data_IF_544737815580
#
_entry.id   IF_544737815580
#
_cell.length_a   1.000
_cell.length_b   1.000
_cell.length_c   1.000
_cell.angle_alpha   90.00
_cell.angle_beta   90.00
_cell.angle_gamma   90.00
#
_symmetry.space_group_name_H-M   'P 1'
#
loop_
_entity.id
_entity.type
_entity.pdbx_description
1 polymer ?
#
# COMPACT_ATOMS: atom_id res chain seq x y z
N UNK A 1 -0.90 -18.30 4.87
CA UNK A 1 -0.96 -19.12 5.60
C UNK A 1 -2.18 -19.83 4.81
N UNK A 2 -3.35 -19.34 4.74
CA UNK A 2 -4.35 -19.81 3.76
C UNK A 2 -4.74 -19.95 1.99
N UNK A 3 -3.24 -19.48 1.70
CA UNK A 3 -3.20 -19.39 0.05
C UNK A 3 -2.10 -20.29 0.17
N UNK A 4 -1.43 -20.71 0.99
CA UNK A 4 0.11 -21.42 0.57
C UNK A 4 0.37 -22.31 2.08
N UNK A 5 1.25 -23.55 0.89
CA UNK A 5 1.58 -24.56 1.93
C UNK A 5 3.14 -23.99 2.15
N UNK A 6 3.51 -24.83 3.75
CA UNK A 6 4.96 -24.91 3.89
C UNK A 6 6.21 -25.20 2.88
N UNK A 7 7.37 -24.15 2.40
CA UNK A 7 8.23 -24.54 1.39
C UNK A 7 7.32 -23.83 0.31
N UNK A 8 5.92 -23.11 -0.15
CA UNK A 8 6.08 -22.76 -1.40
C UNK A 8 6.57 -21.42 -1.45
N UNK A 9 6.12 -20.89 -2.86
CA UNK A 9 6.81 -19.49 -3.10
C UNK A 9 5.37 -18.66 -3.62
N UNK A 10 6.07 -17.53 -3.08
CA UNK A 10 4.50 -15.51 -3.54
C UNK A 10 5.46 -15.23 -3.94
N UNK A 11 5.23 -14.54 -5.26
CA UNK A 11 5.51 -14.06 -5.80
C UNK A 11 5.03 -12.40 -5.55
N UNK A 12 6.00 -11.39 -5.98
CA UNK A 12 5.12 -10.32 -5.41
C UNK A 12 6.73 -9.01 -6.22
N UNK A 13 6.36 -8.04 -5.80
CA UNK A 13 7.62 -6.67 -5.85
C UNK A 13 8.73 -7.08 -5.01
N UNK A 14 9.78 -6.09 -5.21
CA UNK A 14 10.76 -6.15 -4.24
C UNK A 14 10.10 -5.62 -3.42
N UNK A 15 9.85 -4.42 -3.78
CA UNK A 15 9.23 -3.04 -2.30
C UNK A 15 7.98 -3.52 -1.89
N UNK A 16 7.28 -4.93 -2.08
CA UNK A 16 5.93 -4.96 -0.98
C UNK A 16 6.04 -4.87 0.22
N UNK A 17 4.92 -4.06 0.85
CA UNK A 17 4.89 -4.29 2.06
C UNK A 17 4.65 -5.80 2.76
N UNK A 18 4.22 -6.43 2.76
CA UNK A 18 3.68 -7.91 2.52
C UNK A 18 5.03 -8.18 2.91
N UNK A 19 6.49 -8.00 2.17
CA UNK A 19 7.60 -8.79 1.90
C UNK A 19 8.05 -8.29 3.35
N UNK A 20 8.44 -6.51 3.29
CA UNK A 20 9.54 -5.81 3.90
C UNK A 20 8.98 -5.52 5.12
N UNK A 21 7.62 -5.16 5.18
CA UNK A 21 7.53 -4.11 7.04
C UNK A 21 7.08 -5.65 7.87
N UNK A 22 6.53 -7.02 7.67
CA UNK A 22 5.93 -7.51 8.59
C UNK A 22 7.04 -8.41 9.84
N UNK A 23 8.49 -8.11 9.33
CA UNK A 23 8.94 -8.45 10.46
C UNK A 23 9.30 -10.08 10.01
N UNK A 24 9.46 -10.35 8.89
CA UNK A 24 9.45 -11.75 8.38
C UNK A 24 8.19 -12.43 8.81
N UNK A 25 7.59 -12.49 9.07
CA UNK A 25 6.06 -12.71 9.59
C UNK A 25 5.61 -14.09 8.56
N UNK A 26 5.52 -13.81 7.30
CA UNK A 26 5.15 -14.58 6.52
C UNK A 26 5.82 -15.84 6.21
N UNK A 27 7.40 -15.91 6.27
CA UNK A 27 8.83 -16.87 6.32
C UNK A 27 8.00 -17.63 7.91
N UNK A 28 8.13 -16.63 8.88
CA UNK A 28 8.28 -17.42 10.31
C UNK A 28 6.59 -18.49 10.17
N UNK A 29 5.51 -17.81 10.20
CA UNK A 29 4.33 -18.28 10.04
C UNK A 29 3.81 -19.51 9.50
N UNK A 30 4.12 -18.87 7.72
CA UNK A 30 3.88 -19.28 6.89
C UNK A 30 5.12 -20.37 6.18
N UNK A 31 6.16 -20.50 6.66
CA UNK A 31 6.83 -21.12 5.65
C UNK A 31 7.41 -21.16 4.54
N UNK A 32 6.61 -19.68 4.03
CA UNK A 32 7.14 -19.60 2.57
C UNK A 32 8.08 -19.04 1.94
N UNK A 33 8.38 -19.08 0.65
CA UNK A 33 9.25 -18.02 0.43
C UNK A 33 9.18 -16.70 -0.69
N UNK A 34 9.23 -15.33 -0.47
CA UNK A 34 9.11 -14.45 -1.08
C UNK A 34 9.95 -14.49 -2.81
N UNK A 35 9.42 -14.62 -4.24
CA UNK A 35 9.96 -14.33 -5.26
C UNK A 35 10.15 -13.47 -5.84
N UNK A 36 11.12 -12.10 -5.81
CA UNK A 36 10.86 -10.79 -6.25
C UNK A 36 10.09 -11.11 -8.02
N UNK A 37 9.74 -10.27 -8.73
CA UNK A 37 9.58 -9.86 -10.22
C UNK A 37 9.88 -8.44 -9.99
N UNK A 38 10.34 -7.72 -11.41
CA UNK A 38 10.23 -6.82 -12.12
C UNK A 38 8.50 -6.28 -12.03
N UNK A 39 9.14 -4.32 -11.76
CA UNK A 39 7.81 -3.99 -11.77
C UNK A 39 8.39 -2.68 -12.06
N UNK A 40 7.10 -2.05 -12.35
CA UNK A 40 7.17 -0.43 -12.93
C UNK A 40 6.32 0.10 -11.81
N UNK A 41 6.91 0.80 -10.58
CA UNK A 41 6.05 1.23 -9.66
C UNK A 41 4.73 0.67 -8.50
N UNK A 42 5.56 -0.45 -8.81
CA UNK A 42 4.25 -1.56 -8.01
C UNK A 42 3.35 -2.76 -9.44
N UNK A 43 3.50 -2.10 -10.46
CA UNK A 43 2.69 -2.82 -11.82
C UNK A 43 3.62 -3.91 -11.93
N UNK A 44 3.16 -5.49 -11.96
CA UNK A 44 4.28 -6.49 -11.90
C UNK A 44 4.52 -6.59 -13.93
N UNK A 45 5.48 -6.70 -14.40
CA UNK A 45 6.04 -7.12 -15.53
C UNK A 45 5.62 -8.34 -15.61
N UNK A 46 4.03 -8.62 -16.71
CA UNK A 46 3.42 -9.81 -16.96
C UNK A 46 4.45 -10.75 -18.08
N UNK A 47 5.87 -10.52 -18.89
CA UNK A 47 6.16 -11.65 -19.13
C UNK A 47 7.43 -11.83 -18.17
N UNK A 48 7.63 -10.91 -17.56
CA UNK A 48 8.63 -11.61 -16.39
C UNK A 48 7.93 -12.35 -15.60
N UNK A 49 6.48 -12.57 -14.77
CA UNK A 49 5.69 -13.49 -14.32
C UNK A 49 5.52 -14.27 -15.04
N UNK A 50 5.27 -14.85 -16.14
CA UNK A 50 5.26 -15.93 -17.05
C UNK A 50 6.60 -16.68 -17.23
N UNK A 51 7.72 -16.10 -17.33
CA UNK A 51 8.91 -16.82 -17.38
C UNK A 51 9.54 -17.46 -16.56
N UNK A 52 9.11 -17.09 -14.58
CA UNK A 52 9.03 -17.26 -13.55
C UNK A 52 8.14 -18.68 -12.94
N UNK A 53 7.07 -19.10 -13.79
CA UNK A 53 6.16 -19.69 -13.95
C UNK A 53 6.45 -20.73 -14.82
N UNK A 54 7.18 -20.77 -16.24
CA UNK A 54 7.57 -21.70 -17.43
C UNK A 54 8.65 -22.13 -16.73
N UNK A 55 9.67 -21.49 -16.25
CA UNK A 55 10.58 -21.87 -15.35
C UNK A 55 10.79 -23.39 -14.29
N UNK A 56 9.53 -23.69 -13.92
CA UNK A 56 9.27 -24.71 -12.87
C UNK A 56 9.50 -25.97 -13.00
N UNK A 57 10.19 -26.52 -12.12
CA UNK A 57 10.34 -27.59 -12.22
C UNK A 57 10.28 -28.85 -10.66
N UNK A 58 10.19 -29.98 -10.88
CA UNK A 58 10.06 -30.73 -9.51
C UNK A 58 11.01 -30.38 -8.44
N UNK A 59 12.55 -30.11 -8.97
CA UNK A 59 13.66 -29.34 -7.46
C UNK A 59 12.99 -28.10 -7.40
N UNK A 60 12.31 -27.24 -7.23
CA UNK A 60 12.41 -25.79 -7.17
C UNK A 60 10.75 -25.70 -6.55
N UNK A 61 10.56 -24.97 -5.57
CA UNK A 61 9.44 -24.68 -4.91
C UNK A 61 8.47 -24.45 -5.62
N UNK A 62 7.37 -25.18 -5.53
CA UNK A 62 6.07 -24.15 -6.02
C UNK A 62 5.37 -23.05 -5.43
N UNK A 63 5.25 -22.48 -7.23
CA UNK A 63 4.84 -21.17 -6.76
C UNK A 63 3.30 -21.16 -6.89
N UNK A 64 2.52 -20.48 -5.13
CA UNK A 64 1.13 -20.98 -5.32
C UNK A 64 0.69 -19.13 -5.26
N UNK A 65 0.84 -18.21 -4.94
CA UNK A 65 0.39 -17.25 -4.90
C UNK A 65 1.07 -16.16 -5.57
N UNK A 66 0.20 -15.46 -6.49
CA UNK A 66 0.61 -13.47 -6.55
C UNK A 66 0.34 -12.86 -5.71
N UNK A 67 0.81 -12.20 -5.14
CA UNK A 67 0.49 -10.66 -4.15
C UNK A 67 0.45 -9.42 -4.87
N UNK A 68 0.08 -8.49 -5.25
CA UNK A 68 0.03 -7.27 -5.97
C UNK A 68 -0.29 -6.49 -4.40
N UNK A 69 -0.01 -4.95 -4.33
CA UNK A 69 -0.03 -3.86 -3.50
C UNK A 69 -0.79 -2.94 -4.26
N UNK A 70 -2.21 -2.56 -4.06
CA UNK A 70 -3.09 -1.24 -4.60
C UNK A 70 -3.55 -0.80 -3.18
N UNK A 71 -3.29 0.63 -3.04
CA UNK A 71 -2.14 1.66 -3.60
C UNK A 71 -0.59 1.45 -3.20
N UNK A 72 0.10 1.10 -4.13
CA UNK A 72 1.92 0.95 -3.76
C UNK A 72 2.29 1.59 -3.14
N UNK A 73 2.43 1.17 -2.20
CA UNK A 73 3.38 2.54 -0.72
C UNK A 73 4.74 2.89 -1.49
N UNK A 74 5.31 1.96 -1.07
CA UNK A 74 7.09 2.15 -1.63
C UNK A 74 7.22 3.07 -2.72
N UNK A 75 5.84 3.59 -3.95
CA UNK A 75 6.15 4.37 -5.04
C UNK A 75 5.14 5.48 -5.12
N UNK A 76 4.99 5.77 -3.69
CA UNK A 76 4.38 6.89 -3.49
C UNK A 76 2.50 6.57 -3.57
N UNK A 77 2.42 5.59 -3.25
CA UNK A 77 0.58 5.26 -4.03
C UNK A 77 0.19 5.49 -5.05
N UNK A 78 1.49 4.82 -5.93
CA UNK A 78 0.86 4.11 -7.17
C UNK A 78 -0.59 3.15 -7.18
N UNK A 79 -1.52 3.87 -8.11
CA UNK A 79 -2.37 2.47 -8.63
C UNK A 79 -1.77 1.89 -9.42
N UNK A 80 -2.09 0.39 -8.75
CA UNK A 80 -2.46 -0.46 -10.55
C UNK A 80 -3.52 -0.62 -10.82
N UNK A 81 -3.49 -0.15 -12.22
CA UNK A 81 -4.80 -0.37 -12.83
C UNK A 81 -5.83 -1.10 -12.82
N UNK A 82 -7.32 -1.14 -12.82
CA UNK A 82 -7.74 -2.20 -12.61
C UNK A 82 -8.25 -3.30 -13.49
N UNK A 83 -7.68 -2.65 -14.95
CA UNK A 83 -7.50 -3.89 -15.81
C UNK A 83 -6.45 -4.40 -15.76
N UNK A 84 -5.30 -4.18 -15.33
CA UNK A 84 -4.06 -5.14 -15.06
C UNK A 84 -4.57 -5.68 -13.89
N UNK A 85 -5.46 -5.77 -12.67
CA UNK A 85 -5.68 -6.77 -12.12
C UNK A 85 -6.79 -7.71 -12.31
N UNK A 86 -7.56 -7.64 -13.58
CA UNK A 86 -8.43 -8.19 -14.27
C UNK A 86 -7.67 -9.28 -15.02
N UNK A 87 -6.20 -8.84 -15.77
CA UNK A 87 -5.26 -9.60 -16.69
C UNK A 87 -4.62 -10.47 -16.02
N UNK A 88 -3.91 -9.97 -14.59
CA UNK A 88 -3.80 -11.12 -13.32
C UNK A 88 -4.75 -12.07 -13.04
N UNK A 89 -5.71 -11.45 -13.16
CA UNK A 89 -6.11 -12.61 -12.27
C UNK A 89 -6.66 -13.78 -13.49
N UNK A 90 -6.76 -13.25 -14.84
CA UNK A 90 -7.15 -14.43 -15.89
C UNK A 90 -5.91 -15.52 -15.89
N UNK A 91 -4.63 -14.56 -15.91
CA UNK A 91 -3.48 -15.14 -15.37
C UNK A 91 -3.55 -16.60 -14.45
N UNK A 92 -3.44 -15.91 -12.84
CA UNK A 92 -3.30 -16.83 -12.12
C UNK A 92 -4.48 -17.72 -11.99
N UNK A 93 -5.48 -17.81 -12.96
CA UNK A 93 -6.62 -18.94 -12.87
C UNK A 93 -6.11 -19.96 -13.81
N UNK A 94 -5.55 -19.61 -14.96
CA UNK A 94 -5.09 -20.13 -16.04
C UNK A 94 -3.92 -20.83 -15.18
N UNK A 95 -3.11 -21.02 -14.80
CA UNK A 95 -2.15 -21.32 -13.98
C UNK A 95 -1.97 -21.71 -12.46
N UNK A 96 -3.61 -22.47 -12.42
CA UNK A 96 -3.85 -22.70 -11.02
C UNK A 96 -3.48 -21.55 -9.72
N UNK A 97 -2.90 -20.68 -10.17
CA UNK A 97 -2.33 -19.85 -8.70
C UNK A 97 -3.28 -19.01 -7.93
N UNK A 98 -2.83 -18.36 -6.95
CA UNK A 98 -4.03 -17.77 -6.28
C UNK A 98 -3.17 -16.10 -6.59
N UNK A 99 -4.90 -15.52 -6.24
CA UNK A 99 -4.42 -13.57 -6.52
C UNK A 99 -4.57 -13.19 -5.23
N UNK A 100 -3.92 -12.64 -4.58
CA UNK A 100 -4.23 -11.94 -3.30
C UNK A 100 -3.69 -10.19 -3.44
N UNK A 101 -4.60 -9.21 -3.22
CA UNK A 101 -4.42 -8.21 -3.26
C UNK A 101 -4.19 -7.91 -1.91
N UNK A 102 -3.21 -7.39 -1.83
CA UNK A 102 -3.01 -6.24 -0.59
C UNK A 102 -3.31 -4.73 -1.02
N UNK A 103 -4.69 -4.60 -0.63
CA UNK A 103 -5.30 -3.36 -0.92
C UNK A 103 -5.51 -2.61 0.44
N UNK A 104 -4.30 -2.52 1.70
CA UNK A 104 -4.62 -1.69 2.21
C UNK A 104 -4.97 -0.11 2.02
N UNK A 105 -4.64 0.24 1.36
CA UNK A 105 -5.27 1.67 0.31
C UNK A 105 -6.02 1.82 -0.63
N UNK A 106 -6.56 0.71 -1.45
CA UNK A 106 -7.33 0.03 -2.27
C UNK A 106 -8.48 0.98 -2.23
N UNK A 107 -9.25 2.06 -0.92
CA UNK A 107 -10.58 2.92 -1.64
C UNK A 107 -9.76 4.18 -1.81
N UNK A 108 -8.99 4.20 -2.06
CA UNK A 108 -7.95 5.46 -2.94
C UNK A 108 -7.99 4.67 -4.53
N UNK A 109 -7.91 3.71 -4.84
CA UNK A 109 -7.59 3.52 -5.90
C UNK A 109 -9.12 3.44 -6.98
N UNK A 110 -9.81 2.89 -5.89
CA UNK A 110 -11.69 2.51 -6.13
C UNK A 110 -12.11 3.75 -6.82
N UNK A 111 -11.71 4.59 -5.83
CA UNK A 111 -12.57 6.39 -6.37
C UNK A 111 -11.55 7.57 -7.12
N UNK A 112 -10.65 6.89 -6.97
CA UNK A 112 -9.54 7.69 -8.37
C UNK A 112 -9.89 6.79 -9.65
N UNK A 113 -10.34 6.00 -10.01
CA UNK A 113 -10.58 4.68 -10.92
C UNK A 113 -11.70 4.83 -11.20
N UNK A 114 -12.54 5.40 -10.32
CA UNK A 114 -14.17 5.32 -10.19
C UNK A 114 -14.63 3.85 -10.51
N UNK A 115 -14.13 2.86 -10.31
CA UNK A 115 -14.63 1.45 -10.23
C UNK A 115 -15.21 1.24 -9.55
N UNK A 116 -16.77 0.53 -9.92
CA UNK A 116 -17.58 -0.39 -8.77
C UNK A 116 -17.11 -1.37 -7.98
N UNK A 117 -16.19 -1.15 -7.20
CA UNK A 117 -16.04 -1.89 -6.35
C UNK A 117 -16.12 -3.62 -6.63
N UNK A 118 -15.54 -3.87 -7.80
CA UNK A 118 -15.65 -5.44 -8.46
C UNK A 118 -14.28 -6.12 -8.02
N UNK A 119 -13.26 -5.72 -7.18
CA UNK A 119 -11.90 -6.45 -6.97
C UNK A 119 -12.37 -7.54 -6.52
N UNK A 120 -13.52 -7.96 -5.78
CA UNK A 120 -13.62 -9.53 -5.24
C UNK A 120 -14.07 -10.51 -6.42
N UNK A 121 -14.44 -9.83 -7.66
CA UNK A 121 -14.44 -10.45 -8.59
C UNK A 121 -13.31 -11.31 -9.07
N UNK A 122 -12.52 -10.83 -8.87
CA UNK A 122 -10.88 -10.83 -9.65
C UNK A 122 -9.54 -11.06 -8.82
N UNK A 123 -10.04 -11.26 -7.43
CA UNK A 123 -8.92 -11.57 -6.59
C UNK A 123 -9.44 -12.72 -6.00
N UNK A 124 -8.26 -14.02 -5.12
CA UNK A 124 -8.41 -14.72 -4.40
C UNK A 124 -9.29 -14.11 -3.14
N UNK A 125 -8.30 -13.13 -2.37
CA UNK A 125 -8.41 -12.49 -1.23
C UNK A 125 -7.87 -11.21 -1.75
N UNK A 126 -8.79 -10.06 -0.82
CA UNK A 126 -8.21 -8.87 -0.30
C UNK A 126 -7.97 -8.35 0.77
N UNK A 127 -6.90 -7.74 1.34
CA UNK A 127 -6.76 -7.01 2.76
C UNK A 127 -7.03 -5.24 2.46
N UNK A 128 -7.90 -4.81 3.42
CA UNK A 128 -7.63 -3.36 3.30
C UNK A 128 -7.77 -2.75 5.21
N UNK A 129 -7.07 -1.51 5.02
CA UNK A 129 -7.39 -0.60 6.58
C UNK A 129 -8.06 0.10 6.96
N UNK A 130 -9.22 0.21 7.58
CA UNK A 130 -10.04 0.80 8.34
C UNK A 130 -9.29 2.27 8.95
N UNK A 131 -8.23 1.71 9.62
CA UNK A 131 -7.06 2.78 10.25
C UNK A 131 -6.07 3.35 9.37
N UNK A 132 -6.26 3.73 7.85
CA UNK A 132 -5.69 4.65 7.50
C UNK A 132 -6.22 5.45 6.94
N UNK A 133 -6.30 6.17 5.70
CA UNK A 133 -7.42 7.15 5.31
C UNK A 133 -8.98 7.48 5.67
N UNK A 134 -9.25 6.30 5.62
CA UNK A 134 -10.44 5.61 5.96
C UNK A 134 -10.88 6.40 7.49
N UNK A 135 -9.79 6.01 8.67
CA UNK A 135 -9.50 6.77 9.84
C UNK A 135 -10.36 6.33 10.61
N UNK A 136 -10.92 4.93 10.85
CA UNK A 136 -11.40 4.82 12.30
C UNK A 136 -9.96 4.58 13.12
N UNK A 137 -10.08 3.96 14.51
CA UNK A 137 -9.14 3.99 15.08
C UNK A 137 -8.12 3.08 15.37
N UNK A 138 -8.71 2.08 14.66
CA UNK A 138 -7.83 0.52 14.57
C UNK A 138 -8.84 -0.17 13.29
N UNK A 139 -8.00 -1.26 13.31
CA UNK A 139 -8.56 -2.66 12.48
C UNK A 139 -8.27 -2.36 10.82
N UNK A 140 -8.36 -3.82 10.09
CA UNK A 140 -8.57 -4.49 8.94
C UNK A 140 -9.50 -5.33 8.47
N UNK A 141 -9.74 -5.58 7.42
CA UNK A 141 -10.63 -6.79 6.73
C UNK A 141 -10.12 -7.55 5.54
N UNK A 142 -10.03 -8.99 5.88
CA UNK A 142 -9.77 -9.74 5.40
C UNK A 142 -11.17 -10.07 3.98
N UNK A 143 -10.94 -10.44 3.16
CA UNK A 143 -12.37 -10.45 2.01
C UNK A 143 -11.76 -11.97 1.20
N UNK A 144 -12.97 -13.01 1.09
CA UNK A 144 -12.54 -13.91 0.26
C UNK A 144 -13.79 -15.19 0.11
N UNK A 145 -13.41 -15.62 -0.41
CA UNK A 145 -14.79 -17.06 -0.60
C UNK A 145 -15.38 -17.01 1.21
N UNK A 146 -16.30 -17.68 1.16
CA UNK A 146 -16.70 -18.27 2.39
C UNK A 146 -15.86 -19.27 3.18
N UNK A 147 -15.64 -20.24 2.69
CA UNK A 147 -14.51 -21.09 3.07
C UNK A 147 -13.12 -20.41 3.21
N UNK A 148 -12.54 -19.39 2.39
CA UNK A 148 -11.43 -18.99 3.05
C UNK A 148 -11.38 -18.51 4.11
N UNK A 149 -12.65 -17.62 4.40
CA UNK A 149 -12.52 -16.73 5.39
C UNK A 149 -12.74 -17.52 7.30
N UNK A 150 -13.75 -19.23 6.48
CA UNK A 150 -14.11 -19.32 7.45
C UNK A 150 -12.77 -20.26 8.40
N UNK A 151 -11.60 -20.87 7.37
CA UNK A 151 -10.57 -20.90 7.70
C UNK A 151 -9.57 -20.04 8.12
N UNK A 152 -9.60 -18.37 7.75
CA UNK A 152 -9.17 -17.63 8.27
C UNK A 152 -9.48 -17.06 9.66
N UNK A 153 -10.78 -17.36 10.03
CA UNK A 153 -11.31 -17.22 11.17
C UNK A 153 -10.50 -18.20 12.49
N UNK A 154 -10.08 -19.29 11.73
CA UNK A 154 -9.14 -20.42 12.99
C UNK A 154 -8.30 -20.19 13.13
N UNK A 155 -7.58 -19.47 11.52
CA UNK A 155 -6.21 -18.92 11.69
C UNK A 155 -6.06 -17.77 12.67
N UNK A 156 -6.68 -16.67 12.22
CA UNK A 156 -6.97 -15.31 13.59
C UNK A 156 -7.18 -16.19 14.64
N UNK A 157 -7.43 -17.18 15.31
CA UNK A 157 -7.67 -17.46 16.53
C UNK A 157 -6.27 -17.91 17.45
N UNK A 158 -5.93 -18.80 16.38
CA UNK A 158 -4.86 -19.62 16.77
C UNK A 158 -2.85 -18.77 16.79
N UNK A 159 -3.30 -17.67 16.18
CA UNK A 159 -2.07 -16.54 16.38
C UNK A 159 -2.37 -15.59 17.03
N UNK A 160 -3.77 -15.32 18.10
CA UNK A 160 -3.52 -14.58 18.98
C UNK A 160 -4.84 -13.24 18.52
N UNK A 161 -5.17 -13.34 17.36
CA UNK A 161 -6.00 -11.95 16.30
C UNK A 161 -7.04 -12.19 16.96
N UNK A 162 -8.28 -13.25 17.94
CA UNK A 162 -9.53 -13.52 18.09
C UNK A 162 -10.23 -12.28 19.59
N UNK A 163 -10.65 -11.56 19.33
CA UNK A 163 -11.04 -10.59 19.85
C UNK A 163 -12.72 -10.69 20.48
N UNK A 164 -13.02 -10.65 21.73
CA UNK A 164 -14.53 -10.55 22.12
C UNK A 164 -14.69 -8.95 21.95
N UNK A 165 -16.33 -8.62 22.19
CA UNK A 165 -16.59 -7.55 22.12
C UNK A 165 -15.94 -6.77 21.26
N UNK A 166 -15.63 -7.12 19.90
CA UNK A 166 -15.22 -6.13 18.92
C UNK A 166 -16.31 -5.18 18.32
N UNK A 167 -17.59 -4.79 18.56
CA UNK A 167 -18.41 -4.64 17.96
C UNK A 167 -18.13 -3.08 18.80
N UNK A 168 -17.38 -2.18 19.81
CA UNK A 168 -16.67 -0.82 19.76
C UNK A 168 -16.52 -0.59 18.33
N UNK A 169 -15.17 -1.48 18.15
CA UNK A 169 -14.37 -1.49 17.03
C UNK A 169 -14.90 -1.33 15.64
N UNK A 170 -15.63 -2.11 15.55
CA UNK A 170 -16.43 -2.33 14.42
C UNK A 170 -17.84 -1.38 14.24
N UNK A 171 -18.10 -0.71 14.95
CA UNK A 171 -19.03 0.33 14.65
C UNK A 171 -18.38 1.71 14.19
N UNK A 172 -16.87 1.82 14.55
CA UNK A 172 -16.15 3.05 14.09
C UNK A 172 -15.87 2.42 12.79
N UNK A 173 -15.50 0.96 12.54
CA UNK A 173 -15.15 0.73 11.26
C UNK A 173 -16.14 0.85 9.87
N UNK A 174 -17.10 0.70 10.58
CA UNK A 174 -18.33 0.88 9.76
C UNK A 174 -18.87 2.35 9.54
N UNK A 175 -18.81 3.35 10.38
CA UNK A 175 -18.87 4.55 9.80
C UNK A 175 -17.91 5.12 9.31
N UNK A 176 -16.37 4.97 9.19
CA UNK A 176 -15.28 4.78 8.53
C UNK A 176 -16.05 4.73 6.64
N UNK A 177 -15.98 3.42 6.62
CA UNK A 177 -16.48 2.68 5.58
C UNK A 177 -17.91 3.71 4.80
N UNK A 178 -18.85 4.17 5.41
CA UNK A 178 -19.84 4.22 5.32
C UNK A 178 -19.67 5.76 4.50
N UNK A 179 -18.66 6.67 5.22
CA UNK A 179 -17.57 8.04 4.42
C UNK A 179 -16.53 8.04 4.13
N UNK A 180 -16.64 6.91 3.57
CA UNK A 180 -15.58 6.68 2.34
C UNK A 180 -15.11 7.50 1.00
N UNK A 181 -16.23 7.98 0.72
CA UNK A 181 -15.82 9.09 -0.34
C UNK A 181 -15.14 10.36 -0.21
N UNK A 182 -14.52 10.39 1.08
CA UNK A 182 -14.47 11.79 1.62
C UNK A 182 -12.62 11.66 1.47
N UNK A 183 -12.52 10.14 0.95
CA UNK A 183 -10.98 10.67 0.71
C UNK A 183 -11.01 11.03 -0.41
N UNK A 184 -11.44 11.38 -1.37
CA UNK A 184 -11.42 12.50 -3.00
C UNK A 184 -10.60 13.48 -2.35
N UNK A 185 -11.19 14.11 -1.40
CA UNK A 185 -11.04 15.37 -1.12
C UNK A 185 -8.89 15.42 -0.32
N UNK A 186 -8.78 14.06 0.24
CA UNK A 186 -7.30 13.85 0.79
C UNK A 186 -6.46 14.04 -0.35
N UNK A 187 -6.69 13.68 -2.20
CA UNK A 187 -6.14 13.49 -3.25
C UNK A 187 -6.09 14.85 -3.58
N UNK A 188 -7.18 16.12 -3.60
CA UNK A 188 -7.23 16.87 -4.01
C UNK A 188 -6.17 17.97 -3.37
N UNK A 189 -6.19 17.76 -1.63
CA UNK A 189 -5.57 17.90 -1.09
C UNK A 189 -4.23 17.98 -1.27
N UNK A 190 -3.23 17.06 -1.93
CA UNK A 190 -2.30 16.26 -1.79
C UNK A 190 -1.67 17.31 -3.25
N UNK A 191 -2.55 16.66 -3.99
CA UNK A 191 -2.57 17.51 -5.73
C UNK A 191 -2.63 19.24 -5.50
N UNK A 192 -3.16 20.12 -4.62
CA UNK A 192 -2.89 21.24 -4.39
C UNK A 192 -1.53 21.68 -3.70
N UNK A 193 -1.30 20.74 -2.82
CA UNK A 193 0.33 21.01 -2.65
C UNK A 193 1.28 20.88 -3.24
N UNK A 194 1.32 19.67 -4.17
CA UNK A 194 2.37 19.01 -4.91
C UNK A 194 2.55 20.20 -6.34
N UNK A 195 0.93 20.84 -6.36
CA UNK A 195 1.74 21.98 -7.49
C UNK A 195 2.34 23.02 -7.07
N UNK A 196 2.39 23.60 -5.90
CA UNK A 196 2.47 24.81 -5.42
C UNK A 196 4.26 24.41 -4.82
N UNK A 197 4.23 23.41 -4.16
CA UNK A 197 5.88 23.04 -3.57
C UNK A 197 6.94 22.03 -4.99
N UNK A 198 6.22 21.44 -6.37
CA UNK A 198 6.94 21.14 -6.98
C UNK A 198 7.95 22.43 -7.89
N UNK A 199 7.87 23.33 -7.77
CA UNK A 199 8.24 24.67 -8.51
C UNK A 199 9.66 25.06 -7.23
N UNK A 200 8.93 24.76 -6.34
CA UNK A 200 10.06 25.39 -5.15
C UNK A 200 11.03 24.05 -4.45
N UNK A 201 10.73 23.12 -4.42
CA UNK A 201 11.27 22.07 -4.55
C UNK A 201 12.67 21.84 -5.50
N UNK A 202 12.28 21.55 -6.57
CA UNK A 202 13.26 22.25 -7.86
C UNK A 202 14.02 22.88 -7.85
N UNK A 203 14.14 24.23 -6.53
CA UNK A 203 14.85 25.02 -6.47
C UNK A 203 16.08 24.89 -5.13
N UNK A 204 15.84 23.62 -4.55
CA UNK A 204 16.49 23.55 -3.39
C UNK A 204 17.79 22.55 -3.59
N UNK A 205 19.06 22.77 -3.83
CA UNK A 205 19.91 21.91 -4.34
C UNK A 205 19.84 20.39 -3.68
N UNK A 206 19.55 20.08 -2.59
CA UNK A 206 19.82 18.97 -1.67
C UNK A 206 18.60 18.39 -1.71
N UNK A 207 17.63 18.15 -2.76
CA UNK A 207 16.35 18.00 -2.85
C UNK A 207 15.96 17.37 -4.54
N UNK A 208 16.47 16.22 -4.35
CA UNK A 208 16.34 15.65 -6.28
C UNK A 208 15.48 15.59 -6.78
N UNK A 209 14.09 14.84 -6.38
CA UNK A 209 12.85 15.06 -6.82
C UNK A 209 11.74 15.00 -6.40
N UNK A 210 10.71 15.53 -6.31
CA UNK A 210 9.19 15.31 -5.55
C UNK A 210 8.69 14.29 -6.28
N UNK A 211 7.61 13.38 -5.73
CA UNK A 211 6.71 12.29 -6.63
C UNK A 211 5.35 12.60 -6.24
N UNK A 212 4.38 12.78 -6.99
CA UNK A 212 3.31 12.74 -6.85
C UNK A 212 2.82 11.45 -7.69
N UNK A 213 1.87 10.74 -7.38
CA UNK A 213 1.07 9.92 -8.00
C UNK A 213 -0.35 9.58 -8.02
N UNK A 214 -0.86 10.91 -8.27
CA UNK A 214 -2.26 11.13 -8.01
C UNK A 214 -3.08 10.57 -6.92
N UNK A 215 -2.53 9.95 -6.09
CA UNK A 215 -3.65 9.71 -4.68
C UNK A 215 -3.09 10.62 -3.61
N UNK A 216 -3.11 9.98 -2.29
CA UNK A 216 -2.88 10.83 -0.99
C UNK A 216 -1.42 11.38 -0.57
N UNK A 217 -0.36 11.12 -1.24
CA UNK A 217 0.76 11.06 -0.83
C UNK A 217 1.73 11.74 -2.15
N UNK A 218 3.04 12.35 -1.16
CA UNK A 218 3.70 13.22 -1.71
C UNK A 218 5.11 12.99 -1.33
N UNK A 219 5.87 12.28 -2.05
CA UNK A 219 7.38 11.71 -1.86
C UNK A 219 8.15 12.85 -2.00
N UNK A 220 9.41 13.35 -0.84
CA UNK A 220 10.38 14.31 -1.44
C UNK A 220 11.75 13.36 -1.41
N UNK A 221 12.65 13.00 -2.19
CA UNK A 221 13.73 12.34 -2.74
C UNK A 221 14.98 13.33 -2.12
N UNK A 222 15.44 13.11 -1.26
CA UNK A 222 17.18 13.66 -1.03
C UNK A 222 18.32 13.04 -1.43
N UNK A 223 19.25 13.83 -2.02
CA UNK A 223 20.57 13.30 -2.15
C UNK A 223 21.41 12.85 -1.18
N UNK A 224 21.28 13.25 0.17
CA UNK A 224 22.14 12.54 1.46
C UNK A 224 20.97 12.59 2.59
N UNK A 225 21.41 11.41 3.41
CA UNK A 225 20.50 11.28 4.73
C UNK A 225 21.07 12.23 5.47
N UNK A 226 21.87 13.49 5.41
CA UNK A 226 22.53 14.30 6.22
C UNK A 226 20.85 15.62 6.22
N UNK A 227 20.36 15.55 4.97
CA UNK A 227 19.96 16.85 4.25
C UNK A 227 18.50 16.46 4.34
N UNK A 228 17.79 14.90 4.08
CA UNK A 228 17.09 15.05 4.46
C UNK A 228 16.73 14.51 6.19
N UNK A 229 17.55 14.26 7.09
CA UNK A 229 17.69 14.41 8.57
C UNK A 229 17.25 15.98 8.96
N UNK A 230 18.06 16.78 8.33
CA UNK A 230 17.88 18.44 9.07
C UNK A 230 16.77 18.86 8.18
N UNK A 231 16.21 18.82 7.25
CA UNK A 231 14.73 18.90 6.66
C UNK A 231 13.67 18.53 7.57
N UNK A 232 14.02 16.73 8.16
CA UNK A 232 12.93 16.53 8.63
C UNK A 232 12.85 17.32 10.48
N UNK A 233 14.08 17.63 11.00
CA UNK A 233 14.37 18.91 11.80
C UNK A 233 13.52 19.74 11.52
N UNK A 234 13.87 20.70 11.10
CA UNK A 234 12.95 21.84 10.17
C UNK A 234 11.71 21.78 10.46
N UNK A 235 11.22 20.65 9.76
CA UNK A 235 9.63 20.62 9.68
C UNK A 235 9.30 20.03 11.38
N UNK A 236 9.87 19.75 11.87
CA UNK A 236 9.79 19.47 13.52
C UNK A 236 9.60 20.64 14.42
N UNK A 237 10.61 21.55 14.25
CA UNK A 237 10.65 22.93 14.47
C UNK A 237 9.83 24.06 14.37
N UNK A 238 9.21 24.04 13.05
CA UNK A 238 8.08 24.61 12.72
C UNK A 238 6.68 23.65 12.92
N UNK A 239 6.53 22.63 13.84
CA UNK A 239 5.27 21.58 14.11
C UNK A 239 4.46 21.28 13.28
N UNK A 240 5.37 20.48 12.23
CA UNK A 240 4.74 19.64 10.84
C UNK A 240 5.34 17.95 11.18
N UNK A 241 4.63 17.37 11.39
CA UNK A 241 5.28 16.07 11.68
C UNK A 241 5.12 15.48 10.41
N UNK A 242 6.32 15.02 9.75
CA UNK A 242 6.63 13.79 8.54
C UNK A 242 7.69 13.12 8.89
N UNK A 243 7.81 11.85 8.05
CA UNK A 243 8.56 10.67 8.74
C UNK A 243 8.92 10.51 7.16
N UNK A 244 10.18 9.03 7.06
CA UNK A 244 10.77 8.61 6.69
C UNK A 244 9.67 7.51 5.80
N UNK A 245 9.61 7.72 4.37
CA UNK A 245 8.85 6.00 3.75
C UNK A 245 10.32 5.01 3.88
N UNK A 246 11.71 5.63 3.38
CA UNK A 246 13.14 4.72 3.61
C UNK A 246 13.69 5.69 3.18
N UNK A 247 15.28 5.21 3.35
CA UNK A 247 16.26 6.31 3.32
C UNK A 247 16.36 7.23 2.54
N UNK A 248 16.59 8.48 3.18
CA UNK A 248 16.35 9.85 2.45
C UNK A 248 15.13 10.00 1.52
N UNK A 249 13.97 9.17 1.62
CA UNK A 249 12.82 9.73 1.44
C UNK A 249 11.64 10.22 2.09
N UNK A 250 11.81 11.21 2.26
CA UNK A 250 10.25 11.85 3.73
C UNK A 250 9.23 11.70 2.91
N UNK A 251 8.06 11.59 3.17
CA UNK A 251 6.51 11.32 2.81
C UNK A 251 5.67 12.19 3.55
N UNK A 252 5.04 12.72 2.52
CA UNK A 252 4.05 13.71 3.42
C UNK A 252 2.86 12.81 3.32
N UNK A 253 1.83 12.70 3.76
CA UNK A 253 0.58 11.95 3.79
C UNK A 253 -0.82 13.01 4.13
N UNK A 254 -1.71 12.85 3.42
CA UNK A 254 -3.13 13.89 3.09
C UNK A 254 -4.56 12.72 4.07
N UNK A 255 -4.64 12.92 4.80
CA UNK A 255 -5.92 12.54 5.21
C UNK A 255 -6.90 13.45 5.75
N UNK A 256 -8.31 13.34 6.29
CA UNK A 256 -9.21 14.13 6.60
C UNK A 256 -8.70 15.15 7.87
N UNK A 257 -8.33 14.94 8.88
CA UNK A 257 -7.52 15.60 9.77
C UNK A 257 -6.84 16.68 9.06
N UNK A 258 -6.32 16.63 8.18
CA UNK A 258 -5.40 17.91 7.64
C UNK A 258 -6.34 18.85 7.51
N UNK A 259 -6.05 20.20 7.93
CA UNK A 259 -6.74 21.52 7.91
C UNK A 259 -6.61 21.78 6.12
N UNK A 260 -7.27 23.17 6.18
CA UNK A 260 -6.74 24.12 5.29
C UNK A 260 -5.34 24.57 5.72
N UNK A 261 -5.39 25.29 7.39
CA UNK A 261 -4.49 26.00 8.02
C UNK A 261 -3.29 25.12 7.82
N UNK A 262 -3.42 24.17 8.24
CA UNK A 262 -2.52 22.90 8.02
C UNK A 262 -1.83 22.98 6.72
N UNK A 263 -2.38 22.59 5.67
CA UNK A 263 -2.10 22.83 4.41
C UNK A 263 -1.15 24.12 3.74
N UNK A 264 -1.64 25.49 4.36
CA UNK A 264 -1.01 26.68 3.95
C UNK A 264 0.16 26.66 5.18
N UNK A 265 0.36 26.14 6.03
CA UNK A 265 1.21 26.02 6.36
C UNK A 265 3.21 25.04 6.07
N UNK A 266 2.50 24.33 5.56
CA UNK A 266 3.25 22.86 4.97
C UNK A 266 3.99 23.81 4.03
N UNK A 267 2.64 24.39 3.15
CA UNK A 267 3.90 25.51 1.51
C UNK A 267 4.49 26.36 2.34
N UNK A 268 4.25 26.98 3.73
CA UNK A 268 4.87 28.53 3.69
C UNK A 268 6.17 28.07 4.26
N UNK A 269 6.39 26.85 5.04
CA UNK A 269 7.28 26.18 5.83
C UNK A 269 8.10 25.52 4.01
N UNK A 270 7.24 24.62 3.69
CA UNK A 270 8.80 24.16 2.36
C UNK A 270 9.34 25.44 1.81
N UNK A 271 8.33 26.25 1.28
CA UNK A 271 8.98 27.88 0.38
C UNK A 271 10.09 27.99 1.33
N UNK A 272 9.98 28.48 2.86
CA UNK A 272 10.74 28.52 3.36
C UNK A 272 12.27 28.32 3.81
N UNK A 273 12.41 26.68 3.06
CA UNK A 273 13.48 26.00 3.62
C UNK A 273 14.90 26.56 2.43
N UNK A 274 16.01 26.77 2.84
CA UNK A 274 16.84 26.89 1.96
C UNK A 274 18.07 26.10 1.97
#
# INVERSE_FOLDING_TARGET
LNHTNPGEEVITTKDSHIKNYEHGAASFLSRIQFRNINHNDGDLDLDDLISQISKSSYYKPKISTVAIENTHLASGGTIIPFQKIKQLSEFTKSNDLKLHVDGARVWHAILEEKTKNNYGKYCDSLTFCFSKGLGAPIGSMLLGSKDFIANSREYRKKIGGGMRQVGIIASAAKYALENRSTLILDHQMAKDVFNVIENVVNKIDCIESVVYKGTNMILLNFDTLSNSDEFLRYLSDNDIKAGYLREKVIRFVFHKDITSDNKEKLIETVQSFS
#
